data_IF_574593654143
#
_entry.id   IF_574593654143
#
_cell.length_a   1.000
_cell.length_b   1.000
_cell.length_c   1.000
_cell.angle_alpha   90.00
_cell.angle_beta   90.00
_cell.angle_gamma   90.00
#
_symmetry.space_group_name_H-M   'P 1'
#
loop_
_entity.id
_entity.type
_entity.pdbx_description
1 polymer ?
#
# COMPACT_ATOMS: atom_id res chain seq x y z
N UNK A 1 0.06 36.99 -19.94
CA UNK A 1 1.65 37.09 -19.98
C UNK A 1 2.56 35.87 -19.00
N UNK A 2 2.72 35.18 -18.90
CA UNK A 2 3.47 33.98 -18.03
C UNK A 2 4.35 35.02 -17.75
N UNK A 3 5.07 35.20 -16.37
CA UNK A 3 6.08 35.94 -16.00
C UNK A 3 7.52 35.11 -16.50
N UNK A 4 8.66 35.49 -16.90
CA UNK A 4 10.04 35.08 -17.02
C UNK A 4 10.69 34.26 -15.47
N UNK A 5 10.91 32.96 -15.73
CA UNK A 5 11.25 31.99 -14.60
C UNK A 5 12.79 32.97 -14.17
N UNK A 6 12.73 33.12 -12.89
CA UNK A 6 14.51 33.42 -12.64
C UNK A 6 15.67 32.76 -13.02
N UNK A 7 16.65 33.39 -13.57
CA UNK A 7 17.62 32.57 -14.28
C UNK A 7 18.26 31.22 -13.12
N UNK A 8 18.16 31.14 -12.07
CA UNK A 8 18.17 30.01 -10.79
C UNK A 8 17.10 28.83 -11.30
N UNK A 9 16.06 29.31 -11.64
CA UNK A 9 15.34 28.12 -12.24
C UNK A 9 15.50 27.35 -13.65
N UNK A 10 16.36 28.82 -14.62
CA UNK A 10 16.72 27.81 -15.83
C UNK A 10 17.90 26.97 -15.59
N UNK A 11 18.57 26.94 -14.77
CA UNK A 11 19.39 25.95 -14.57
C UNK A 11 19.02 24.84 -13.95
N UNK A 12 17.79 24.53 -13.10
CA UNK A 12 16.96 23.29 -12.41
C UNK A 12 17.06 22.59 -13.64
N UNK A 13 16.38 22.86 -14.78
CA UNK A 13 15.57 22.32 -15.78
C UNK A 13 16.73 22.04 -16.90
N UNK A 14 17.97 22.29 -16.98
CA UNK A 14 18.94 21.77 -17.93
C UNK A 14 19.45 20.12 -17.54
N UNK A 15 19.41 19.41 -18.64
CA UNK A 15 19.58 17.93 -18.46
C UNK A 15 20.98 17.63 -18.12
N UNK A 16 20.91 17.10 -17.32
CA UNK A 16 22.23 15.99 -16.10
C UNK A 16 23.31 15.65 -17.31
N UNK A 17 24.42 15.84 -17.47
CA UNK A 17 25.34 15.71 -18.29
C UNK A 17 26.69 14.31 -17.97
N UNK A 18 25.97 13.63 -16.42
CA UNK A 18 26.53 13.04 -15.32
C UNK A 18 27.41 11.77 -16.30
N UNK A 19 28.47 11.12 -16.32
CA UNK A 19 28.51 9.64 -16.70
C UNK A 19 28.76 9.03 -15.46
N UNK A 20 27.75 7.92 -16.22
CA UNK A 20 27.85 6.16 -15.59
C UNK A 20 26.98 6.33 -14.37
N UNK A 21 25.69 5.90 -14.30
CA UNK A 21 25.20 5.10 -13.44
C UNK A 21 24.14 5.39 -12.15
N UNK A 22 24.99 6.75 -11.75
CA UNK A 22 23.97 7.00 -10.76
C UNK A 22 23.40 8.24 -10.89
N UNK A 23 22.36 8.30 -10.28
CA UNK A 23 21.32 9.59 -10.10
C UNK A 23 21.82 10.95 -9.66
N UNK A 24 21.33 11.97 -9.75
CA UNK A 24 21.49 13.72 -9.44
C UNK A 24 20.54 13.52 -8.55
N UNK A 25 20.60 12.67 -7.45
CA UNK A 25 19.38 12.69 -6.55
C UNK A 25 19.03 14.15 -5.74
N UNK A 26 20.17 15.02 -5.09
CA UNK A 26 20.16 15.82 -4.86
C UNK A 26 19.68 17.33 -5.72
N UNK A 27 19.45 17.08 -7.10
CA UNK A 27 18.65 18.02 -8.03
C UNK A 27 17.76 17.77 -8.88
N UNK A 28 17.42 16.40 -8.74
CA UNK A 28 16.17 16.04 -9.02
C UNK A 28 15.44 16.25 -7.68
N UNK A 29 15.80 15.87 -6.67
CA UNK A 29 14.79 16.65 -5.82
C UNK A 29 14.65 18.02 -5.81
N UNK A 30 15.59 19.05 -5.60
CA UNK A 30 14.85 20.29 -5.69
C UNK A 30 14.32 20.72 -6.56
N UNK A 31 14.32 19.77 -7.82
CA UNK A 31 13.45 20.15 -9.04
C UNK A 31 11.63 19.45 -8.43
N UNK A 32 11.80 18.64 -7.29
CA UNK A 32 10.74 18.71 -7.24
C UNK A 32 10.03 18.92 -5.90
N UNK A 33 10.41 20.13 -5.36
CA UNK A 33 10.08 20.77 -3.94
C UNK A 33 8.50 21.29 -3.96
N UNK A 34 7.93 21.37 -5.25
CA UNK A 34 6.45 21.99 -5.56
C UNK A 34 5.61 20.93 -5.44
N UNK A 35 6.36 20.10 -5.31
CA UNK A 35 5.32 18.88 -5.70
C UNK A 35 5.28 17.77 -4.57
N UNK A 36 6.14 18.38 -3.28
CA UNK A 36 6.11 17.82 -1.93
C UNK A 36 5.03 17.81 -1.29
N UNK A 37 4.04 19.39 -1.72
CA UNK A 37 3.61 19.79 -0.77
C UNK A 37 1.56 18.81 -0.68
N UNK A 38 1.41 17.77 0.55
CA UNK A 38 -0.11 17.46 0.16
C UNK A 38 -1.08 18.49 0.13
N UNK A 39 -2.22 18.03 -0.99
CA UNK A 39 -3.28 19.04 -0.43
C UNK A 39 -4.15 17.99 -0.60
N UNK A 40 -4.69 18.73 0.95
CA UNK A 40 -5.92 17.77 1.44
C UNK A 40 -7.19 17.57 0.63
N UNK A 41 -7.38 18.13 -0.27
CA UNK A 41 -8.92 18.30 -1.28
C UNK A 41 -8.64 16.82 -2.02
N UNK A 42 -7.41 16.59 -2.51
CA UNK A 42 -7.60 14.99 -3.24
C UNK A 42 -7.58 13.75 -1.92
N UNK A 43 -6.86 14.31 -1.21
CA UNK A 43 -7.19 12.79 -0.25
C UNK A 43 -8.76 13.01 0.43
N UNK A 44 -9.27 13.46 0.42
CA UNK A 44 -10.79 13.68 1.17
C UNK A 44 -11.77 13.37 0.12
N UNK A 45 -11.24 14.08 -1.00
CA UNK A 45 -12.68 13.75 -2.23
C UNK A 45 -12.40 12.51 -2.82
N UNK A 46 -11.22 11.68 -3.31
CA UNK A 46 -10.77 10.49 -3.92
C UNK A 46 -11.07 9.79 -2.21
N UNK A 47 -10.60 9.69 -1.23
CA UNK A 47 -11.29 8.80 -0.17
C UNK A 47 -12.11 8.81 0.18
N UNK A 48 -13.48 9.86 0.22
CA UNK A 48 -14.61 9.47 0.62
C UNK A 48 -15.59 9.23 -0.75
N UNK A 49 -15.14 9.37 -1.99
CA UNK A 49 -15.89 9.46 -3.54
C UNK A 49 -15.83 7.09 -2.90
N UNK A 50 -14.18 7.02 -2.69
CA UNK A 50 -13.91 5.64 -2.44
C UNK A 50 -14.93 4.76 -1.84
N UNK A 51 -15.07 5.30 -0.33
CA UNK A 51 -15.66 4.97 0.36
C UNK A 51 -16.84 4.43 0.80
N UNK A 52 -17.90 5.81 0.03
CA UNK A 52 -19.29 5.51 -0.57
C UNK A 52 -19.61 4.59 -1.53
N UNK A 53 -18.48 4.51 -2.35
CA UNK A 53 -18.84 3.64 -3.86
C UNK A 53 -19.03 2.22 -2.87
N UNK A 54 -17.61 2.01 -2.29
CA UNK A 54 -17.74 0.88 -1.42
C UNK A 54 -18.98 0.58 -0.28
N UNK A 55 -19.29 1.26 0.26
CA UNK A 55 -20.71 1.04 0.88
C UNK A 55 -21.95 0.78 0.09
N UNK A 56 -22.18 1.67 -0.76
CA UNK A 56 -23.53 1.58 -1.96
C UNK A 56 -22.96 0.34 -2.25
N UNK A 57 -22.60 0.07 -2.89
CA UNK A 57 -22.12 -1.08 -3.85
C UNK A 57 -22.08 -2.68 -2.66
N UNK A 58 -21.64 -2.60 -2.02
CA UNK A 58 -21.75 -3.74 -0.97
C UNK A 58 -23.16 -3.66 -0.09
N UNK A 59 -23.67 -2.56 -0.08
CA UNK A 59 -25.14 -2.59 -0.09
C UNK A 59 -26.28 -2.62 -0.78
N UNK A 60 -26.08 -2.57 -1.98
CA UNK A 60 -26.70 -2.99 -2.90
C UNK A 60 -26.30 -4.61 -3.00
N UNK A 61 -25.54 -5.06 -3.36
CA UNK A 61 -24.75 -6.48 -3.27
C UNK A 61 -25.80 -7.18 -2.09
N UNK A 62 -26.43 -6.82 -0.74
CA UNK A 62 -26.59 -7.32 0.08
C UNK A 62 -28.19 -7.49 -0.18
N UNK A 63 -28.88 -6.65 -0.83
CA UNK A 63 -30.15 -6.43 -1.47
C UNK A 63 -30.62 -6.89 -2.28
N UNK A 64 -29.58 -7.21 -3.44
CA UNK A 64 -30.56 -7.39 -4.62
C UNK A 64 -30.50 -8.84 -4.88
N UNK A 65 -31.43 -9.49 -5.46
CA UNK A 65 -31.51 -11.02 -5.37
C UNK A 65 -30.06 -11.73 -6.42
N UNK A 66 -30.11 -13.19 -6.03
CA UNK A 66 -28.58 -13.81 -6.74
C UNK A 66 -28.76 -13.32 -8.39
N UNK A 67 -30.11 -13.88 -8.46
CA UNK A 67 -30.40 -13.64 -10.39
C UNK A 67 -30.16 -12.32 -10.88
N UNK A 68 -30.01 -11.47 -10.25
CA UNK A 68 -30.07 -10.20 -10.94
C UNK A 68 -28.61 -9.98 -10.95
N UNK A 69 -28.34 -9.40 -12.25
CA UNK A 69 -26.84 -9.26 -12.88
C UNK A 69 -26.45 -8.35 -12.21
N UNK A 70 -26.99 -7.08 -11.61
CA UNK A 70 -26.43 -6.20 -11.38
C UNK A 70 -25.84 -6.29 -9.92
N UNK A 71 -26.22 -7.31 -9.38
CA UNK A 71 -25.57 -7.74 -7.84
C UNK A 71 -24.09 -8.05 -7.97
N UNK A 72 -23.57 -8.60 -9.02
CA UNK A 72 -22.31 -9.08 -9.79
C UNK A 72 -21.40 -7.94 -10.20
N UNK A 73 -22.49 -6.44 -10.81
CA UNK A 73 -21.27 -5.32 -10.89
C UNK A 73 -21.34 -4.20 -9.89
N UNK A 74 -22.23 -4.56 -8.66
CA UNK A 74 -21.94 -3.61 -7.83
C UNK A 74 -21.26 -4.53 -6.61
N UNK A 75 -21.07 -5.95 -6.57
CA UNK A 75 -19.62 -6.62 -6.00
C UNK A 75 -18.48 -5.96 -6.35
N UNK A 76 -18.14 -5.85 -7.77
CA UNK A 76 -16.90 -5.73 -8.42
C UNK A 76 -16.59 -4.38 -7.75
N UNK A 77 -17.64 -3.14 -8.07
CA UNK A 77 -17.94 -2.03 -7.95
C UNK A 77 -17.08 -1.80 -6.09
N UNK A 78 -17.81 -2.51 -5.62
CA UNK A 78 -17.58 -2.57 -3.61
C UNK A 78 -15.91 -3.55 -3.87
N UNK A 79 -15.35 -4.22 -4.37
CA UNK A 79 -13.92 -4.75 -4.24
C UNK A 79 -12.93 -3.53 -4.68
N UNK A 80 -13.35 -2.79 -5.67
CA UNK A 80 -12.38 -2.05 -6.65
C UNK A 80 -12.33 -0.94 -5.55
N UNK A 81 -13.62 -0.53 -5.04
CA UNK A 81 -13.55 0.75 -4.24
C UNK A 81 -12.83 0.61 -3.02
N UNK A 82 -13.26 -0.57 -2.25
CA UNK A 82 -12.96 -0.82 -1.25
C UNK A 82 -11.18 -1.28 -1.13
N UNK A 83 -10.74 -1.30 -2.33
CA UNK A 83 -9.47 -1.55 -2.49
C UNK A 83 -8.61 -0.45 -2.47
N UNK A 84 -9.56 0.33 -3.60
CA UNK A 84 -8.96 1.71 -3.55
C UNK A 84 -8.97 2.71 -2.14
N UNK A 85 -9.76 2.39 -1.45
CA UNK A 85 -10.19 3.00 -0.03
C UNK A 85 -9.36 2.62 1.15
N UNK A 86 -9.11 1.13 0.84
CA UNK A 86 -8.04 0.72 1.35
C UNK A 86 -6.48 1.34 1.48
N UNK A 87 -6.23 1.05 0.07
CA UNK A 87 -4.38 1.22 0.05
C UNK A 87 -4.01 2.55 0.08
N UNK A 88 -5.05 3.78 0.36
CA UNK A 88 -4.73 4.68 1.10
C UNK A 88 -3.76 4.77 2.64
N UNK A 89 -3.92 3.32 2.97
CA UNK A 89 -3.09 3.23 4.39
C UNK A 89 -1.32 3.34 3.94
N UNK A 90 -0.94 2.91 2.25
CA UNK A 90 0.55 3.63 2.12
C UNK A 90 0.56 4.72 2.07
N UNK A 91 0.25 5.65 1.46
CA UNK A 91 -0.09 7.09 1.71
C UNK A 91 0.00 7.61 3.28
N UNK A 92 -0.98 7.12 4.15
CA UNK A 92 -0.83 7.90 5.26
C UNK A 92 0.16 6.51 6.02
N UNK A 93 0.90 5.92 5.74
CA UNK A 93 2.51 5.53 6.34
C UNK A 93 3.22 6.71 5.88
N UNK A 94 3.09 7.24 5.22
CA UNK A 94 4.28 8.69 4.67
C UNK A 94 4.00 9.91 5.02
N UNK A 95 2.37 9.95 4.63
CA UNK A 95 2.31 11.33 5.41
C UNK A 95 2.50 11.81 6.83
N UNK A 96 3.04 12.98 7.02
CA UNK A 96 3.18 13.26 8.53
C UNK A 96 2.30 13.75 8.96
N UNK A 97 2.15 13.64 10.49
CA UNK A 97 1.19 14.25 11.02
C UNK A 97 0.65 16.04 10.78
N UNK A 98 -0.24 15.89 10.80
CA UNK A 98 -1.09 17.26 10.60
C UNK A 98 -0.87 18.26 9.44
N UNK A 99 -0.24 17.24 8.47
CA UNK A 99 -0.73 17.81 7.10
C UNK A 99 -1.51 17.26 6.45
N UNK A 100 -2.81 16.65 6.25
CA UNK A 100 -4.03 16.24 6.34
C UNK A 100 -4.41 16.29 7.16
N UNK A 101 -4.94 17.16 8.25
CA UNK A 101 -5.87 16.84 9.43
C UNK A 101 -6.80 16.31 9.39
N UNK A 102 -7.25 15.75 10.60
CA UNK A 102 -8.50 14.51 10.08
C UNK A 102 -8.37 13.35 10.05
N UNK A 103 -7.76 13.41 8.40
CA UNK A 103 -7.79 12.37 7.62
C UNK A 103 -7.28 10.92 8.48
N UNK A 104 -6.39 10.80 8.65
CA UNK A 104 -6.01 9.49 9.51
C UNK A 104 -7.30 8.64 10.50
N UNK A 105 -7.88 9.68 11.36
CA UNK A 105 -8.76 9.59 12.22
C UNK A 105 -9.78 9.17 11.32
N UNK A 106 -10.70 9.44 10.14
CA UNK A 106 -11.47 9.01 9.36
C UNK A 106 -11.36 8.04 8.87
N UNK A 107 -9.78 8.04 8.40
CA UNK A 107 -9.60 6.42 7.58
C UNK A 107 -9.80 5.39 8.61
N UNK A 108 -9.14 5.79 9.05
CA UNK A 108 -9.33 4.44 10.31
C UNK A 108 -10.53 4.11 10.77
N UNK A 109 -11.45 5.23 11.02
CA UNK A 109 -13.18 4.84 11.35
C UNK A 109 -13.94 4.04 10.68
N UNK A 110 -13.61 4.35 8.81
CA UNK A 110 -14.52 4.00 8.30
C UNK A 110 -13.28 2.43 7.21
N UNK A 111 -12.32 2.46 7.28
CA UNK A 111 -11.15 1.13 7.07
C UNK A 111 -10.78 0.63 7.83
N UNK A 112 -9.76 1.48 8.56
CA UNK A 112 -9.03 0.59 9.95
C UNK A 112 -9.58 -0.30 10.88
N UNK A 113 -10.64 0.36 10.91
CA UNK A 113 -11.08 -0.06 12.29
C UNK A 113 -12.61 -1.28 11.61
N UNK A 114 -13.30 -1.28 10.45
CA UNK A 114 -14.37 -2.19 10.12
C UNK A 114 -13.50 -3.14 9.53
N UNK A 115 -12.33 -2.78 8.53
CA UNK A 115 -11.99 -3.89 7.82
C UNK A 115 -10.87 -4.54 8.72
N UNK A 116 -10.44 -4.60 9.94
CA UNK A 116 -9.39 -4.63 10.89
C UNK A 116 -8.32 -4.64 10.47
N UNK A 117 -7.73 -3.67 9.44
CA UNK A 117 -6.74 -3.11 9.22
C UNK A 117 -6.25 -1.60 9.87
N UNK A 118 -6.14 -1.54 11.05
CA UNK A 118 -5.91 -0.21 11.83
C UNK A 118 -4.38 0.12 10.88
N UNK A 119 -4.32 1.64 10.69
CA UNK A 119 -3.03 2.01 10.44
C UNK A 119 -2.06 2.14 10.90
N UNK A 120 -1.75 1.75 12.59
CA UNK A 120 -0.47 1.05 12.73
C UNK A 120 -0.01 0.00 12.04
N UNK A 121 -0.74 -1.44 11.47
CA UNK A 121 -0.26 -2.08 11.59
C UNK A 121 0.81 -1.91 9.66
N UNK A 122 0.49 -0.48 9.01
CA UNK A 122 1.61 -0.35 8.24
C UNK A 122 2.40 0.57 8.31
N UNK A 123 2.81 0.71 9.77
CA UNK A 123 4.36 1.55 10.01
C UNK A 123 5.39 0.94 9.50
N UNK A 124 5.25 -0.15 9.29
CA UNK A 124 6.88 -1.01 9.02
C UNK A 124 7.10 -0.62 7.33
N UNK A 125 6.18 -0.36 6.61
CA UNK A 125 6.41 0.07 5.25
C UNK A 125 7.35 0.97 5.15
N UNK A 126 8.38 1.86 6.03
CA UNK A 126 8.95 2.68 6.20
C UNK A 126 10.14 1.80 6.23
N UNK A 127 10.37 0.90 6.81
CA UNK A 127 11.38 0.05 7.05
C UNK A 127 11.71 -0.68 5.65
N UNK A 128 11.34 -0.98 4.63
CA UNK A 128 10.95 -1.02 3.34
C UNK A 128 11.68 -0.10 2.27
N UNK A 129 11.54 1.17 3.02
CA UNK A 129 12.09 2.14 2.32
C UNK A 129 13.97 2.83 2.85
N UNK A 130 13.74 2.06 4.14
CA UNK A 130 15.25 2.05 4.97
C UNK A 130 16.39 1.93 4.12
N UNK A 131 17.19 2.38 4.09
CA UNK A 131 18.73 2.29 3.44
C UNK A 131 19.65 1.21 4.38
N UNK A 132 19.80 0.40 3.87
CA UNK A 132 20.63 -1.04 4.51
C UNK A 132 19.35 -1.69 4.99
N UNK A 133 18.12 -2.08 4.62
CA UNK A 133 17.26 -2.60 5.04
C UNK A 133 16.64 -3.40 3.70
N UNK A 134 16.30 -2.74 2.49
CA UNK A 134 15.63 -2.90 1.04
C UNK A 134 16.47 -4.05 0.65
N UNK A 135 15.24 -5.09 0.51
CA UNK A 135 16.14 -6.98 0.05
C UNK A 135 16.67 -7.10 0.88
N UNK A 136 16.69 -7.03 1.91
CA UNK A 136 17.20 -8.17 3.24
C UNK A 136 16.21 -8.58 4.27
N UNK A 137 16.43 -9.50 5.54
CA UNK A 137 15.72 -9.89 5.99
C UNK A 137 14.92 -8.75 7.21
N UNK A 138 15.71 -7.35 6.90
CA UNK A 138 15.10 -7.04 7.61
C UNK A 138 14.02 -5.90 6.86
N UNK A 139 13.58 -6.01 5.56
CA UNK A 139 12.46 -5.91 5.09
C UNK A 139 11.60 -6.93 4.76
N UNK A 140 10.03 -6.01 5.93
CA UNK A 140 9.33 -6.82 5.67
C UNK A 140 8.39 -6.66 4.58
N UNK A 141 8.42 -6.06 3.39
CA UNK A 141 7.46 -6.13 2.13
C UNK A 141 8.61 -6.99 1.05
N UNK A 142 9.88 -7.53 1.57
CA UNK A 142 10.74 -8.34 0.35
C UNK A 142 10.68 -9.89 0.54
N UNK A 143 10.48 -10.10 -0.22
CA UNK A 143 10.83 -12.09 -0.45
C UNK A 143 11.43 -12.23 -2.54
N UNK A 144 12.47 -12.38 -1.81
CA UNK A 144 13.27 -12.88 -3.40
C UNK A 144 12.52 -13.49 -4.40
N UNK A 145 11.32 -13.55 -4.56
CA UNK A 145 10.27 -14.04 -5.36
C UNK A 145 10.75 -13.90 -7.41
N UNK A 146 11.94 -13.30 -7.35
CA UNK A 146 12.39 -12.85 -8.37
C UNK A 146 13.76 -13.94 -8.61
N UNK A 147 14.14 -14.57 -7.97
CA UNK A 147 15.15 -15.79 -7.75
C UNK A 147 14.49 -16.90 -8.28
N UNK A 148 15.66 -17.85 -8.95
CA UNK A 148 14.91 -19.29 -9.38
C UNK A 148 14.02 -20.25 -8.10
N UNK A 149 13.76 -21.11 -7.84
CA UNK A 149 13.15 -21.94 -7.05
C UNK A 149 11.88 -20.88 -6.67
N UNK A 150 11.39 -20.23 -6.92
CA UNK A 150 10.44 -19.82 -5.80
C UNK A 150 9.42 -18.93 -6.05
N UNK A 151 8.81 -19.62 -7.36
CA UNK A 151 7.27 -20.45 -7.98
C UNK A 151 6.15 -20.57 -6.69
N UNK A 152 6.31 -21.55 -5.60
CA UNK A 152 5.36 -21.41 -4.98
C UNK A 152 5.05 -20.85 -3.99
N UNK A 153 6.31 -19.52 -3.87
CA UNK A 153 6.34 -18.31 -3.01
C UNK A 153 5.62 -17.40 -3.26
N UNK A 154 5.43 -16.96 -4.65
CA UNK A 154 4.46 -16.59 -5.28
C UNK A 154 3.22 -17.13 -5.13
N UNK A 155 2.53 -18.05 -5.54
CA UNK A 155 1.04 -18.61 -5.02
C UNK A 155 1.09 -18.41 -4.03
N UNK A 156 1.55 -19.02 -2.81
CA UNK A 156 1.78 -18.54 -1.51
C UNK A 156 1.26 -17.52 -1.25
N UNK A 157 1.74 -16.71 -1.52
CA UNK A 157 1.54 -15.03 -1.01
C UNK A 157 0.20 -14.41 -1.82
N UNK A 158 0.16 -14.93 -3.01
CA UNK A 158 -1.52 -14.96 -3.56
C UNK A 158 -2.46 -15.28 -3.22
N UNK A 159 -2.47 -16.79 -3.00
CA UNK A 159 -3.50 -17.91 -1.49
C UNK A 159 -3.46 -16.55 0.23
N UNK A 160 -2.74 -16.35 0.24
CA UNK A 160 -2.92 -15.77 1.58
C UNK A 160 -3.44 -14.38 2.43
N UNK A 161 -4.10 -13.99 0.70
CA UNK A 161 -4.93 -13.41 0.81
C UNK A 161 -6.13 -13.49 1.35
N UNK A 162 -6.55 -14.83 1.30
CA UNK A 162 -7.87 -15.16 1.76
C UNK A 162 -7.63 -15.87 3.69
N UNK A 163 -6.81 -15.60 3.88
CA UNK A 163 -6.59 -15.63 5.64
C UNK A 163 -6.45 -14.13 6.54
N UNK A 164 -6.57 -12.92 5.55
CA UNK A 164 -6.52 -11.31 6.07
C UNK A 164 -6.88 -11.59 6.67
N UNK A 165 -8.53 -11.50 6.96
CA UNK A 165 -9.87 -11.03 7.43
C UNK A 165 -9.83 -12.03 8.56
N UNK A 166 -9.68 -13.67 8.14
CA UNK A 166 -9.61 -14.56 9.54
C UNK A 166 -8.45 -13.94 10.85
N UNK A 167 -7.02 -13.88 9.57
CA UNK A 167 -5.69 -13.62 10.89
C UNK A 167 -6.20 -11.99 11.92
N UNK A 168 -7.02 -10.92 10.91
CA UNK A 168 -7.42 -9.96 11.77
C UNK A 168 -8.38 -10.33 12.92
N UNK A 169 -9.34 -10.94 12.25
CA UNK A 169 -10.18 -11.55 13.95
C UNK A 169 -9.37 -12.26 15.27
N UNK A 170 -8.61 -13.51 14.46
CA UNK A 170 -7.35 -13.86 15.68
C UNK A 170 -7.21 -12.38 16.19
N UNK A 171 -6.32 -12.16 15.63
CA UNK A 171 -5.14 -10.93 15.76
C UNK A 171 -5.95 -10.06 17.35
N UNK A 172 -7.24 -9.47 16.59
CA UNK A 172 -7.92 -8.38 17.54
C UNK A 172 -8.80 -9.10 18.30
N UNK A 173 -9.56 -10.04 18.03
CA UNK A 173 -10.30 -10.59 18.67
C UNK A 173 -10.32 -11.41 20.36
N UNK A 174 -8.79 -12.06 19.72
CA UNK A 174 -8.24 -13.02 20.39
C UNK A 174 -6.68 -12.36 21.19
N UNK A 175 -6.08 -12.30 20.42
CA UNK A 175 -4.67 -12.35 20.77
C UNK A 175 -4.08 -10.67 21.59
N UNK A 176 -4.84 -9.57 21.14
CA UNK A 176 -4.91 -8.28 21.21
C UNK A 176 -5.41 -8.39 23.14
N UNK A 177 -6.69 -8.70 23.35
CA UNK A 177 -7.11 -8.55 24.41
C UNK A 177 -6.32 -9.54 25.69
N UNK A 178 -5.95 -10.57 24.60
CA UNK A 178 -5.36 -11.81 25.74
C UNK A 178 -4.07 -11.06 26.30
N UNK A 179 -3.21 -10.63 25.35
CA UNK A 179 -2.09 -9.74 25.33
C UNK A 179 -1.93 -8.52 26.94
N UNK A 180 -3.05 -8.54 26.95
CA UNK A 180 -3.19 -7.19 28.09
C UNK A 180 -3.29 -7.90 29.68
N UNK A 181 -3.02 -9.05 29.25
CA UNK A 181 -2.62 -9.52 30.78
C UNK A 181 -1.12 -10.13 31.03
N UNK A 182 -0.07 -10.27 30.09
CA UNK A 182 0.75 -10.67 30.19
C UNK A 182 1.66 -9.95 29.15
N UNK A 183 2.51 -8.79 29.49
CA UNK A 183 3.62 -8.30 29.12
C UNK A 183 4.67 -8.96 27.91
N UNK A 184 5.37 -10.36 28.10
CA UNK A 184 5.95 -10.90 27.41
C UNK A 184 5.13 -11.15 25.93
N UNK A 185 3.75 -11.71 26.27
CA UNK A 185 2.95 -12.13 25.05
C UNK A 185 2.54 -10.88 24.54
N UNK A 186 2.39 -9.39 25.15
CA UNK A 186 1.93 -8.12 24.53
C UNK A 186 3.28 -7.87 23.54
N UNK A 187 4.32 -8.13 23.96
CA UNK A 187 5.85 -7.86 23.16
C UNK A 187 5.86 -8.57 22.12
N UNK A 188 5.78 -10.01 21.89
CA UNK A 188 5.53 -10.97 21.06
C UNK A 188 4.11 -10.50 19.99
N UNK A 189 2.98 -10.21 20.39
CA UNK A 189 2.07 -9.64 19.49
C UNK A 189 2.05 -8.67 18.88
N UNK A 190 3.01 -7.73 19.59
CA UNK A 190 3.72 -6.07 18.92
C UNK A 190 4.68 -6.39 17.80
N UNK A 191 5.59 -7.25 18.12
CA UNK A 191 6.82 -7.89 17.16
C UNK A 191 6.43 -8.83 15.48
N UNK A 192 5.59 -9.81 15.95
CA UNK A 192 5.50 -10.40 15.35
C UNK A 192 3.92 -10.49 14.28
N UNK A 193 2.56 -9.60 15.61
CA UNK A 193 1.40 -10.09 14.89
C UNK A 193 0.99 -8.80 14.46
N UNK A 194 1.64 -7.89 14.64
CA UNK A 194 1.22 -6.33 14.40
C UNK A 194 1.84 -5.58 12.88
N UNK A 195 2.29 -6.18 11.73
CA UNK A 195 2.89 -5.22 10.67
C UNK A 195 1.96 -6.70 9.78
N UNK A 196 1.50 -5.64 8.27
CA UNK A 196 0.59 -5.75 7.30
C UNK A 196 1.81 -5.88 6.18
N UNK A 197 2.65 -7.09 6.13
CA UNK A 197 4.23 -7.74 5.62
C UNK A 197 4.20 -8.40 4.62
N UNK A 198 4.66 -8.84 3.48
CA UNK A 198 5.01 -9.97 2.64
C UNK A 198 5.89 -11.25 3.34
N UNK A 199 6.85 -10.77 4.20
CA UNK A 199 7.45 -11.59 4.81
C UNK A 199 7.36 -12.04 6.22
N UNK A 200 6.80 -13.18 6.40
CA UNK A 200 5.90 -13.71 7.69
C UNK A 200 6.64 -14.09 9.14
N UNK A 201 8.51 -14.10 8.18
CA UNK A 201 9.30 -13.64 9.34
C UNK A 201 9.63 -12.48 10.03
N UNK A 202 9.41 -11.48 9.37
CA UNK A 202 9.73 -10.54 9.56
C UNK A 202 9.45 -9.91 11.11
N UNK A 203 10.01 -9.30 11.83
CA UNK A 203 9.98 -8.63 13.21
C UNK A 203 10.55 -7.28 13.24
N UNK A 204 9.04 -6.21 13.67
CA UNK A 204 9.07 -5.38 13.55
C UNK A 204 9.41 -4.69 15.46
N UNK A 205 10.14 -3.70 15.33
CA UNK A 205 10.91 -3.45 16.43
C UNK A 205 9.19 -2.63 17.55
N UNK A 206 9.64 -2.91 18.88
CA UNK A 206 9.03 -2.63 20.03
C UNK A 206 8.49 -1.48 19.68
N UNK A 207 7.05 -0.91 20.01
CA UNK A 207 6.48 0.40 19.71
C UNK A 207 7.42 1.69 20.84
N UNK A 208 8.05 2.41 20.32
CA UNK A 208 7.70 3.69 21.41
C UNK A 208 6.63 3.46 22.31
N UNK A 209 6.88 4.65 23.95
CA UNK A 209 5.86 4.38 24.78
C UNK A 209 4.43 5.32 24.08
N UNK A 210 5.18 6.42 23.43
CA UNK A 210 4.42 7.29 22.26
C UNK A 210 3.40 6.67 21.25
N UNK A 211 3.70 5.87 20.13
CA UNK A 211 2.96 4.93 19.72
C UNK A 211 2.04 3.58 20.48
N UNK A 212 2.74 3.24 21.57
CA UNK A 212 1.78 2.24 22.25
C UNK A 212 0.61 2.80 22.83
N UNK A 213 0.23 4.10 22.95
CA UNK A 213 -0.69 5.07 23.48
C UNK A 213 -1.97 4.79 21.83
N UNK A 214 -1.63 5.27 20.95
CA UNK A 214 -2.15 5.45 19.59
C UNK A 214 -2.51 3.76 19.14
N UNK A 215 -1.74 2.79 19.64
CA UNK A 215 -1.94 1.03 19.21
C UNK A 215 -3.01 1.18 19.64
N UNK A 216 -2.96 0.99 21.20
CA UNK A 216 -4.12 0.90 22.01
C UNK A 216 -5.15 1.27 21.58
N UNK A 217 -5.36 2.09 21.72
CA UNK A 217 -6.98 3.20 20.95
C UNK A 217 -7.68 2.11 19.86
N UNK A 218 -6.64 1.70 18.78
CA UNK A 218 -7.23 1.53 17.39
C UNK A 218 -7.08 -0.28 17.79
N UNK A 219 -6.92 -0.55 18.32
CA UNK A 219 -6.96 -1.88 18.86
C UNK A 219 -8.34 -2.44 19.62
N UNK A 220 -8.53 -1.42 20.63
CA UNK A 220 -9.56 -1.17 21.34
C UNK A 220 -10.56 -0.86 20.34
N UNK A 221 -10.83 0.26 19.60
CA UNK A 221 -11.62 0.31 18.40
C UNK A 221 -11.69 -1.07 17.53
N UNK A 222 -11.06 -1.48 17.45
CA UNK A 222 -11.10 -3.13 16.40
C UNK A 222 -11.69 -4.27 17.67
N UNK A 223 -11.40 -3.93 18.42
CA UNK A 223 -11.80 -5.38 19.19
C UNK A 223 -13.68 -4.63 19.62
N UNK A 224 -14.06 -3.50 19.78
CA UNK A 224 -15.11 -2.89 19.95
C UNK A 224 -16.15 -3.01 19.10
N UNK A 225 -15.17 -2.98 18.08
CA UNK A 225 -16.08 -3.61 16.58
C UNK A 225 -16.32 -4.98 16.34
N UNK A 226 -15.58 -5.96 16.29
CA UNK A 226 -15.47 -7.01 16.35
C UNK A 226 -16.70 -7.99 17.55
N UNK A 227 -16.86 -7.20 18.47
CA UNK A 227 -17.77 -7.42 19.92
C UNK A 227 -18.91 -6.80 19.45
N UNK A 228 -19.52 -5.85 18.56
CA UNK A 228 -20.57 -5.03 18.75
C UNK A 228 -21.38 -5.85 16.96
N UNK A 229 -20.11 -6.39 16.51
CA UNK A 229 -20.79 -7.26 15.28
C UNK A 229 -21.13 -8.54 15.91
N UNK A 230 -20.17 -9.39 16.36
CA UNK A 230 -20.64 -10.76 16.99
C UNK A 230 -22.31 -9.83 17.88
N UNK A 231 -22.47 -9.63 18.97
CA UNK A 231 -23.81 -8.81 19.27
C UNK A 231 -24.63 -8.43 18.14
N UNK A 232 -24.56 -7.73 17.40
CA UNK A 232 -25.02 -7.94 16.41
C UNK A 232 -25.82 -8.95 15.39
N UNK A 233 -24.63 -10.33 15.29
CA UNK A 233 -25.49 -11.72 14.89
C UNK A 233 -26.13 -12.39 15.88
N UNK A 234 -25.59 -12.69 16.93
CA UNK A 234 -26.52 -12.98 18.11
C UNK A 234 -28.08 -12.53 18.20
N UNK A 235 -27.87 -10.91 18.56
CA UNK A 235 -29.25 -10.44 18.18
C UNK A 235 -29.80 -10.45 17.32
N UNK A 236 -29.61 -11.19 15.74
CA UNK A 236 -30.04 -11.29 14.38
C UNK A 236 -30.38 -9.93 13.74
N UNK A 237 -29.64 -9.16 14.19
CA UNK A 237 -29.73 -7.36 13.79
C UNK A 237 -29.02 -7.61 12.09
N UNK A 238 -27.77 -8.71 12.08
CA UNK A 238 -27.35 -8.79 10.55
C UNK A 238 -27.37 -10.67 10.48
N UNK A 239 -27.08 -10.93 9.43
CA UNK A 239 -27.25 -12.52 9.40
C UNK A 239 -25.64 -12.68 9.05
N UNK A 240 -25.31 -14.00 8.82
CA UNK A 240 -24.11 -14.56 8.07
C UNK A 240 -23.84 -14.43 7.09
N UNK A 241 -24.61 -14.15 5.92
CA UNK A 241 -24.48 -14.08 4.48
C UNK A 241 -23.83 -12.57 4.62
N UNK A 242 -24.07 -12.00 5.07
CA UNK A 242 -22.84 -10.08 5.32
C UNK A 242 -22.05 -10.37 5.64
N UNK A 243 -21.95 -11.00 6.92
CA UNK A 243 -20.37 -11.45 6.76
C UNK A 243 -19.64 -12.36 6.12
N UNK A 244 -19.73 -13.13 5.26
CA UNK A 244 -19.48 -14.22 3.93
C UNK A 244 -19.30 -13.17 3.25
N UNK A 245 -20.21 -12.30 2.38
CA UNK A 245 -20.19 -11.27 1.44
C UNK A 245 -19.16 -9.92 1.74
N UNK A 246 -18.68 -10.25 3.21
CA UNK A 246 -18.14 -8.76 3.39
C UNK A 246 -16.41 -9.39 3.37
N UNK A 247 -16.73 -10.89 3.41
CA UNK A 247 -15.28 -11.60 3.29
C UNK A 247 -15.26 -11.79 2.29
N UNK A 248 -15.84 -11.90 1.19
CA UNK A 248 -15.83 -12.37 -0.13
C UNK A 248 -14.89 -11.47 -0.70
N UNK A 249 -15.59 -10.15 -0.64
CA UNK A 249 -14.88 -8.35 -1.37
C UNK A 249 -13.64 -8.50 -0.89
N UNK A 250 -13.68 -9.07 0.88
CA UNK A 250 -12.36 -8.45 1.12
C UNK A 250 -10.72 -9.40 0.96
N UNK A 251 -11.46 -10.61 0.31
CA UNK A 251 -10.65 -11.35 -0.05
C UNK A 251 -10.20 -10.75 -1.29
N UNK A 252 -11.09 -10.90 -2.44
CA UNK A 252 -11.08 -10.16 -3.61
C UNK A 252 -9.91 -8.88 -3.44
N UNK A 253 -10.27 -8.38 -3.10
CA UNK A 253 -9.26 -7.06 -2.99
C UNK A 253 -7.88 -7.13 -2.10
N UNK A 254 -7.96 -7.61 -1.03
CA UNK A 254 -6.38 -8.43 -0.88
C UNK A 254 -5.77 -9.40 -2.09
N UNK A 255 -6.51 -9.88 -2.52
CA UNK A 255 -5.94 -10.71 -3.52
C UNK A 255 -5.46 -9.60 -5.14
N UNK A 256 -6.49 -8.89 -5.19
CA UNK A 256 -5.62 -7.53 -6.43
C UNK A 256 -4.25 -7.09 -5.59
N UNK A 257 -4.76 -6.70 -4.39
CA UNK A 257 -3.61 -5.95 -3.65
C UNK A 257 -2.36 -7.20 -4.02
N UNK A 258 -2.28 -8.22 -3.41
CA UNK A 258 -1.25 -9.32 -3.92
C UNK A 258 -0.67 -9.43 -5.02
N UNK A 259 -1.46 -9.19 -6.05
CA UNK A 259 -0.94 -9.06 -7.61
C UNK A 259 -0.30 -7.87 -7.96
N UNK A 260 -0.84 -6.33 -7.01
CA UNK A 260 -0.35 -5.15 -7.64
C UNK A 260 1.13 -5.83 -6.90
N UNK A 261 1.44 -6.03 -5.25
CA UNK A 261 2.24 -6.06 -4.99
C UNK A 261 3.41 -7.16 -6.03
N UNK A 262 3.42 -8.26 -6.13
CA UNK A 262 3.89 -9.06 -7.40
C UNK A 262 4.64 -8.14 -8.43
N UNK A 263 3.48 -7.22 -8.85
CA UNK A 263 3.86 -6.27 -10.08
C UNK A 263 4.65 -5.40 -9.77
N UNK A 264 4.93 -4.90 -8.24
CA UNK A 264 5.45 -3.59 -7.52
C UNK A 264 6.93 -3.77 -8.08
N UNK A 265 7.93 -4.43 -8.14
CA UNK A 265 8.96 -5.31 -8.38
C UNK A 265 9.40 -6.05 -8.95
N UNK A 266 11.05 -6.64 -9.31
CA UNK A 266 11.75 -7.35 -9.61
C UNK A 266 11.81 -8.42 -8.78
N UNK A 267 11.82 -8.56 -7.36
CA UNK A 267 12.00 -9.52 -6.27
C UNK A 267 13.09 -9.85 -6.72
N UNK A 268 14.55 -9.14 -7.25
CA UNK A 268 15.60 -9.75 -7.71
C UNK A 268 17.14 -9.71 -6.54
N UNK A 269 16.69 -9.07 -5.20
CA UNK A 269 17.79 -9.62 -4.11
C UNK A 269 17.68 -11.18 -4.11
N UNK A 270 18.82 -11.50 -3.27
CA UNK A 270 18.69 -12.85 -2.64
C UNK A 270 19.24 -12.45 -1.14
N UNK A 271 18.34 -11.37 -0.55
CA UNK A 271 18.81 -11.45 0.81
C UNK A 271 19.53 -10.50 1.50
N UNK A 272 20.43 -9.48 0.44
CA UNK A 272 21.35 -8.71 0.84
C UNK A 272 20.80 -7.78 0.40
N UNK A 273 21.01 -6.62 1.21
CA UNK A 273 20.63 -4.69 1.27
C UNK A 273 21.26 -4.22 -0.31
N UNK A 274 20.19 -3.65 -1.34
CA UNK A 274 20.04 -3.08 -1.95
C UNK A 274 21.43 -1.85 -2.18
N UNK A 275 21.53 -1.76 -3.06
CA UNK A 275 22.13 -0.22 -3.45
C UNK A 275 20.52 1.04 -3.71
N UNK A 276 20.93 2.60 -3.71
CA UNK A 276 20.05 2.98 -4.53
C UNK A 276 19.71 2.87 -5.76
N UNK A 277 20.40 2.93 -6.32
CA UNK A 277 20.22 2.04 -8.07
C UNK A 277 19.93 0.89 -7.97
N UNK A 278 20.08 0.13 -7.18
CA UNK A 278 19.25 -1.39 -7.18
C UNK A 278 18.06 -1.41 -7.10
N UNK A 279 17.50 -1.03 -5.89
CA UNK A 279 16.11 -0.73 -5.51
C UNK A 279 15.06 0.37 -6.15
N UNK A 280 15.87 1.00 -7.06
CA UNK A 280 15.01 2.12 -8.06
C UNK A 280 14.80 0.55 -9.05
N UNK A 281 15.93 0.24 -9.37
CA UNK A 281 15.94 -0.84 -10.81
C UNK A 281 15.07 -2.30 -10.65
N UNK A 282 14.82 -2.44 -9.05
CA UNK A 282 13.86 -3.34 -8.37
C UNK A 282 12.52 -3.16 -8.75
N UNK A 283 12.51 -2.03 -8.41
CA UNK A 283 11.05 -1.01 -8.82
C UNK A 283 10.28 -0.76 -10.03
N UNK A 284 9.00 -0.75 -9.89
CA UNK A 284 8.57 -0.22 -11.36
C UNK A 284 7.45 0.70 -11.46
N UNK A 285 7.40 1.53 -12.59
CA UNK A 285 6.71 2.41 -12.55
C UNK A 285 5.70 2.22 -13.79
N UNK A 286 4.08 1.90 -14.09
CA UNK A 286 3.36 1.80 -14.93
C UNK A 286 2.83 3.36 -15.79
N UNK A 287 3.92 4.17 -16.36
CA UNK A 287 3.24 5.27 -17.12
C UNK A 287 2.39 5.41 -17.82
N UNK A 288 2.04 4.02 -18.88
CA UNK A 288 1.55 4.20 -19.62
C UNK A 288 0.07 4.93 -19.15
N UNK A 289 -0.54 5.63 -20.14
CA UNK A 289 -2.51 5.90 -20.40
C UNK A 289 -3.55 5.19 -20.47
N UNK A 290 -3.36 3.75 -19.66
CA UNK A 290 -4.53 2.40 -19.68
C UNK A 290 -5.52 3.33 -18.53
N UNK A 291 -6.91 3.37 -19.00
CA UNK A 291 -7.66 3.35 -17.53
C UNK A 291 -8.07 2.46 -16.81
N UNK A 292 -7.83 1.44 -17.19
CA UNK A 292 -6.90 -0.57 -16.19
C UNK A 292 -5.76 -0.15 -15.17
N UNK A 293 -5.07 0.43 -15.49
CA UNK A 293 -3.74 1.07 -14.49
C UNK A 293 -4.35 1.43 -12.99
N UNK A 294 -5.17 2.46 -12.89
CA UNK A 294 -5.67 2.86 -11.82
C UNK A 294 -6.47 1.77 -11.24
N UNK A 295 -7.08 0.73 -11.85
CA UNK A 295 -8.17 -0.20 -11.09
C UNK A 295 -7.19 -1.01 -10.32
N UNK A 296 -6.03 -1.32 -10.55
CA UNK A 296 -5.08 -2.49 -9.77
C UNK A 296 -4.13 -1.63 -9.13
N UNK A 297 -3.29 -0.48 -9.55
CA UNK A 297 -2.63 0.20 -8.91
C UNK A 297 -2.93 1.91 -8.65
N UNK A 298 -3.79 1.69 -7.96
CA UNK A 298 -4.56 3.25 -7.68
C UNK A 298 -3.22 3.97 -6.32
N UNK A 299 -3.96 5.44 -6.09
CA UNK A 299 -3.56 6.13 -4.75
C UNK A 299 -1.61 6.24 -4.93
N UNK A 300 -1.00 6.40 -6.30
CA UNK A 300 -0.14 7.17 -6.69
C UNK A 300 0.80 5.57 -6.70
N UNK A 301 0.37 4.49 -6.36
CA UNK A 301 1.24 2.42 -6.74
C UNK A 301 1.63 2.45 -8.17
N UNK A 302 0.95 2.93 -9.13
CA UNK A 302 1.00 2.88 -10.47
C UNK A 302 2.83 3.29 -10.50
N UNK A 303 3.45 4.26 -9.83
CA UNK A 303 4.60 5.39 -9.80
C UNK A 303 5.50 4.89 -8.72
N UNK A 304 5.57 3.54 -8.35
CA UNK A 304 6.33 2.84 -7.49
C UNK A 304 7.79 3.28 -7.46
N UNK A 305 8.15 2.89 -8.54
CA UNK A 305 9.90 3.44 -8.54
C UNK A 305 10.00 4.92 -8.33
N UNK A 306 9.16 5.84 -8.72
CA UNK A 306 8.98 6.87 -8.58
C UNK A 306 9.18 7.58 -6.91
N UNK A 307 7.97 6.75 -6.23
CA UNK A 307 8.13 6.92 -4.51
C UNK A 307 9.06 6.08 -4.01
N UNK A 308 9.81 5.08 -4.29
CA UNK A 308 11.14 4.65 -3.90
C UNK A 308 11.69 5.75 -3.80
N UNK A 309 12.31 6.91 -5.08
CA UNK A 309 12.95 7.63 -5.10
C UNK A 309 12.34 8.63 -4.51
N UNK A 310 11.41 9.12 -4.12
CA UNK A 310 11.02 10.24 -3.24
C UNK A 310 9.49 9.82 -2.31
N UNK A 311 9.82 9.22 -1.32
CA UNK A 311 8.80 9.16 -0.71
C UNK A 311 8.17 10.00 -0.26
N UNK A 312 8.28 11.25 -0.01
CA UNK A 312 7.68 12.32 0.70
C UNK A 312 6.48 12.77 -0.64
N UNK A 313 6.59 12.09 -2.00
CA UNK A 313 5.81 13.05 -2.61
C UNK A 313 4.47 12.31 -2.57
N UNK A 314 3.32 13.16 -2.23
CA UNK A 314 2.31 12.69 -2.30
C UNK A 314 1.43 11.90 -3.41
N UNK A 315 0.84 11.21 -3.48
CA UNK A 315 0.23 10.32 -4.00
C UNK A 315 0.20 10.73 -5.52
N UNK A 316 -1.09 11.92 -5.45
CA UNK A 316 -1.69 12.91 -6.66
C UNK A 316 -0.66 13.50 -7.52
N UNK A 317 0.74 14.08 -6.53
CA UNK A 317 1.80 14.45 -7.55
C UNK A 317 2.78 13.42 -8.22
N UNK A 318 2.37 11.94 -7.89
CA UNK A 318 3.96 11.32 -8.32
C UNK A 318 3.51 11.38 -9.95
N UNK A 319 2.60 11.89 -10.31
CA UNK A 319 2.61 11.29 -12.28
C UNK A 319 3.43 12.59 -12.78
N UNK A 320 3.06 14.25 -12.21
CA UNK A 320 3.54 15.27 -12.41
C UNK A 320 5.32 15.09 -12.17
N UNK A 321 5.54 14.63 -11.16
CA UNK A 321 6.99 14.13 -10.91
C UNK A 321 7.84 12.69 -11.55
N UNK A 322 7.10 12.13 -12.15
CA UNK A 322 7.70 11.58 -12.96
C UNK A 322 7.80 11.91 -14.47
N UNK A 323 6.88 12.18 -14.80
CA UNK A 323 6.79 13.46 -16.02
C UNK A 323 8.16 14.39 -16.36
N UNK A 324 8.46 15.22 -15.05
CA UNK A 324 9.71 16.05 -14.67
C UNK A 324 10.68 15.11 -14.70
N UNK A 325 11.20 14.22 -13.82
CA UNK A 325 12.17 13.46 -13.68
C UNK A 325 12.65 13.00 -15.31
N UNK A 326 11.44 12.26 -15.92
CA UNK A 326 11.67 11.36 -17.41
C UNK A 326 12.34 12.83 -18.59
N UNK A 327 12.22 13.66 -17.94
CA UNK A 327 12.74 15.12 -18.77
C UNK A 327 14.06 15.84 -18.32
N UNK A 328 14.38 15.41 -17.39
CA UNK A 328 15.68 16.05 -16.63
C UNK A 328 16.74 15.24 -16.94
N UNK A 329 16.41 14.16 -17.21
CA UNK A 329 17.63 12.54 -17.28
C UNK A 329 17.40 11.80 -18.37
N UNK A 330 18.82 12.21 -18.69
CA UNK A 330 19.34 11.79 -20.02
C UNK A 330 18.86 10.44 -20.63
N UNK A 331 18.49 9.29 -21.80
CA UNK A 331 17.88 8.25 -21.74
C UNK A 331 18.41 6.79 -21.60
N UNK A 332 19.62 7.16 -21.47
CA UNK A 332 20.86 6.44 -20.54
C UNK A 332 20.78 5.99 -19.29
N UNK A 333 19.96 6.63 -18.25
CA UNK A 333 19.46 6.85 -17.13
C UNK A 333 19.26 5.64 -16.76
N UNK A 334 19.07 5.11 -15.46
CA UNK A 334 19.05 3.59 -15.08
C UNK A 334 17.10 4.09 -14.99
N UNK A 335 16.81 5.31 -14.08
CA UNK A 335 15.51 5.86 -14.09
C UNK A 335 14.36 5.41 -15.55
N UNK A 336 14.83 5.47 -16.28
CA UNK A 336 13.96 5.14 -17.99
C UNK A 336 14.18 3.43 -18.13
N UNK A 337 15.01 2.80 -17.10
CA UNK A 337 14.06 1.03 -16.99
C UNK A 337 13.18 0.50 -16.06
N UNK A 338 12.95 1.38 -15.48
CA UNK A 338 11.92 0.90 -14.34
C UNK A 338 10.09 1.09 -14.67
N UNK A 339 10.22 1.27 -16.48
CA UNK A 339 8.94 1.67 -16.76
C UNK A 339 8.31 -0.53 -17.22
N UNK A 340 7.49 -1.13 -16.71
CA UNK A 340 6.79 -1.31 -16.81
C UNK A 340 5.61 -1.47 -17.59
N UNK A 341 5.23 -3.01 -18.47
CA UNK A 341 4.20 -2.96 -19.44
C UNK A 341 2.64 -3.34 -19.11
N UNK A 342 2.52 -3.30 -17.70
CA UNK A 342 1.01 -3.83 -17.06
C UNK A 342 1.13 -4.89 -16.18
N UNK A 343 0.33 -5.11 -15.56
CA UNK A 343 -0.24 -6.17 -14.60
C UNK A 343 0.43 -7.50 -15.06
N UNK A 344 -0.41 -8.37 -16.10
CA UNK A 344 0.18 -9.55 -16.53
C UNK A 344 1.37 -9.31 -16.78
N UNK A 345 2.11 -8.77 -18.09
CA UNK A 345 3.47 -8.85 -18.45
C UNK A 345 4.53 -8.67 -17.58
N UNK A 346 4.20 -8.16 -16.45
CA UNK A 346 4.90 -8.07 -14.59
C UNK A 346 4.85 -9.16 -14.09
N UNK A 347 3.78 -10.01 -13.86
CA UNK A 347 3.70 -10.89 -13.46
C UNK A 347 4.45 -12.27 -14.09
N UNK A 348 4.08 -12.52 -15.39
CA UNK A 348 4.94 -13.30 -16.48
C UNK A 348 6.09 -13.36 -16.62
N UNK A 349 6.81 -11.87 -16.86
CA UNK A 349 8.09 -11.82 -16.05
C UNK A 349 8.53 -12.15 -15.00
N UNK A 350 8.14 -12.40 -13.46
CA UNK A 350 8.23 -12.32 -12.35
C UNK A 350 8.42 -14.41 -12.43
N UNK A 351 7.15 -14.61 -12.84
CA UNK A 351 7.27 -16.25 -12.88
C UNK A 351 8.12 -16.74 -13.65
N UNK A 352 8.74 -16.27 -14.88
CA UNK A 352 9.65 -16.18 -15.80
C UNK A 352 10.90 -16.48 -15.01
N UNK A 353 11.63 -15.07 -14.51
CA UNK A 353 12.76 -15.08 -13.64
C UNK A 353 12.89 -16.04 -12.33
N UNK A 354 11.44 -16.17 -11.65
CA UNK A 354 11.09 -17.99 -10.55
C UNK A 354 11.46 -18.66 -11.39
N UNK A 355 11.54 -19.14 -12.37
CA UNK A 355 12.15 -20.83 -12.76
C UNK A 355 13.38 -20.83 -12.45
#
# INVERSE_FOLDING_TARGET
MPRPLSPANEEILMPFEGTGGELPIKHLRRALDDLLVPKPAYYWTDFLASIICFYAGFAATAVLPINNPLKLVCAVVAVLSMYRAVVFIHELAHLSPGRVPGFRVAWNLFCGIPLLVPSFLYGSHRDHHARGAYGSAEDGEYRPWGCPGNRIGIVMFAASSFLGLPAGVLRFGILGPLSCFNYRFREWVAVNASSLVVDPRYRRDVPSRQEACGWRIQEAGVFTYLLATAAALIARLINTELLVQLYLIGAAALFLNSLRTLAAHRYRSAGEPMTATQQLLDSLNYPRRSWLIPLWAPVGLRFHAMHHLFPGIPYHNLAAAHDRVMGMLPPASPYHRTAGYGLAASLGELWRSAR
#
